data_IF_184338210430
#
_entry.id   IF_184338210430
#
_cell.length_a   1.000
_cell.length_b   1.000
_cell.length_c   1.000
_cell.angle_alpha   90.00
_cell.angle_beta   90.00
_cell.angle_gamma   90.00
#
_symmetry.space_group_name_H-M   'P 1'
#
loop_
_entity.id
_entity.type
_entity.pdbx_description
1 polymer ?
#
# COMPACT_ATOMS: atom_id res chain seq x y z
N UNK A 1 -1.39 11.04 -22.93
CA UNK A 1 -2.32 9.95 -24.19
C UNK A 1 -2.81 8.48 -23.88
N UNK A 2 -4.05 8.26 -24.39
CA UNK A 2 -4.44 6.44 -24.06
C UNK A 2 -4.16 5.90 -24.91
N UNK A 3 -4.16 4.99 -24.71
CA UNK A 3 -4.05 3.78 -25.85
C UNK A 3 -2.54 3.89 -26.70
N UNK A 4 -1.51 3.86 -25.95
CA UNK A 4 -0.06 3.67 -26.25
C UNK A 4 0.41 2.17 -25.63
N UNK A 5 1.46 1.57 -26.86
CA UNK A 5 1.99 0.15 -26.78
C UNK A 5 3.32 0.66 -25.82
N UNK A 6 3.89 1.70 -25.89
CA UNK A 6 5.52 1.81 -25.50
C UNK A 6 5.38 3.25 -24.66
N UNK A 7 5.42 3.12 -23.09
CA UNK A 7 5.88 4.48 -22.45
C UNK A 7 7.15 5.08 -22.59
N UNK A 8 8.33 5.99 -23.21
CA UNK A 8 8.95 6.26 -22.99
C UNK A 8 9.45 7.70 -21.60
N UNK A 9 9.96 7.02 -20.77
CA UNK A 9 10.61 8.56 -19.99
C UNK A 9 11.28 9.12 -20.49
N UNK A 10 11.73 10.39 -20.09
CA UNK A 10 13.04 11.33 -20.20
C UNK A 10 12.95 11.69 -18.95
N UNK A 11 14.17 11.67 -18.08
CA UNK A 11 14.30 12.20 -16.90
C UNK A 11 15.75 13.42 -17.36
N UNK A 12 15.61 14.53 -17.11
CA UNK A 12 16.75 15.73 -17.83
C UNK A 12 16.93 15.80 -16.34
N UNK A 13 18.17 16.11 -15.96
CA UNK A 13 18.88 16.59 -14.58
C UNK A 13 20.27 17.45 -15.80
N UNK A 14 20.33 18.42 -14.77
CA UNK A 14 21.30 19.31 -15.65
C UNK A 14 22.01 19.52 -16.99
N UNK A 15 22.92 18.88 -17.15
CA UNK A 15 23.57 18.39 -18.86
C UNK A 15 23.60 16.69 -18.80
N UNK A 16 22.49 16.06 -18.46
CA UNK A 16 22.39 14.82 -18.64
C UNK A 16 20.79 14.32 -18.92
N UNK A 17 20.87 13.09 -19.93
CA UNK A 17 19.67 13.01 -19.75
C UNK A 17 19.28 11.54 -19.99
N UNK A 18 18.84 11.20 -18.93
CA UNK A 18 18.15 9.76 -19.24
C UNK A 18 17.09 9.01 -19.88
N UNK A 19 16.88 8.45 -20.51
CA UNK A 19 16.08 7.86 -21.49
C UNK A 19 15.74 6.38 -20.69
N UNK A 20 14.66 5.88 -20.93
CA UNK A 20 13.78 4.76 -19.86
C UNK A 20 12.98 4.35 -20.66
N UNK A 21 12.48 3.01 -20.24
CA UNK A 21 10.99 2.37 -20.34
C UNK A 21 10.27 2.08 -19.59
N UNK A 22 9.16 2.67 -19.56
CA UNK A 22 8.20 2.25 -18.34
C UNK A 22 7.49 0.43 -18.55
N UNK A 23 8.09 -0.21 -17.96
CA UNK A 23 7.70 -1.88 -17.66
C UNK A 23 6.15 -2.49 -17.27
N UNK A 24 5.85 -1.05 -16.28
CA UNK A 24 4.41 -1.01 -15.79
C UNK A 24 3.38 -0.13 -16.08
N UNK A 25 2.01 -0.23 -16.68
CA UNK A 25 1.18 0.35 -17.24
C UNK A 25 0.54 0.89 -16.08
N UNK A 26 0.71 0.60 -14.94
CA UNK A 26 -0.23 1.57 -13.55
C UNK A 26 0.99 1.63 -12.92
N UNK A 27 0.65 2.23 -11.63
CA UNK A 27 1.34 2.39 -10.76
C UNK A 27 1.56 1.00 -9.29
N UNK A 28 2.68 1.13 -9.07
CA UNK A 28 2.61 -0.49 -8.20
C UNK A 28 1.96 -0.33 -6.88
N UNK A 29 1.62 0.87 -6.57
CA UNK A 29 0.84 1.33 -5.71
C UNK A 29 -0.44 0.36 -5.80
N UNK A 30 -0.85 1.01 -6.49
CA UNK A 30 -2.78 0.23 -7.06
C UNK A 30 -3.14 -1.46 -6.55
N UNK A 31 -1.88 -2.18 -6.38
CA UNK A 31 -2.24 -3.54 -5.46
C UNK A 31 -3.10 -4.36 -4.45
N UNK A 32 -3.21 -3.76 -3.34
CA UNK A 32 -4.16 -4.12 -2.81
C UNK A 32 -5.21 -2.99 -2.04
N UNK A 33 -5.08 -1.78 -2.06
CA UNK A 33 -6.14 -1.24 -1.47
C UNK A 33 -7.54 -0.87 -2.90
N UNK A 34 -8.16 -0.68 -2.72
CA UNK A 34 -9.49 -0.36 -3.98
C UNK A 34 -9.93 1.14 -3.00
N UNK A 35 -10.34 0.99 -1.96
CA UNK A 35 -11.15 2.29 -1.40
C UNK A 35 -10.43 3.35 -0.75
N UNK A 36 -10.08 4.05 -1.41
CA UNK A 36 -9.76 5.24 -1.05
C UNK A 36 -10.07 6.58 -0.02
N UNK A 37 -9.93 6.41 0.88
CA UNK A 37 -10.03 8.17 1.81
C UNK A 37 -9.20 9.02 1.31
N UNK A 38 -9.57 10.09 2.14
CA UNK A 38 -8.80 11.72 2.07
C UNK A 38 -7.00 11.49 2.05
N UNK A 39 -6.79 10.69 2.80
CA UNK A 39 -5.38 10.68 3.33
C UNK A 39 -4.73 9.10 3.06
N UNK A 40 -5.40 8.18 2.09
CA UNK A 40 -4.85 7.19 2.16
C UNK A 40 -3.41 6.77 1.77
N UNK A 41 -2.73 6.05 2.80
CA UNK A 41 -1.71 6.04 2.46
C UNK A 41 -1.22 4.99 1.57
N UNK A 42 -0.21 4.96 0.48
CA UNK A 42 0.11 4.28 0.28
C UNK A 42 0.60 3.11 0.02
N UNK A 43 0.15 1.68 -0.46
CA UNK A 43 0.64 0.47 -0.17
C UNK A 43 2.33 0.38 -0.13
N UNK A 44 3.17 0.86 -1.13
CA UNK A 44 4.26 1.20 -1.19
C UNK A 44 4.66 1.93 0.32
N UNK A 45 4.28 2.53 1.00
CA UNK A 45 4.79 3.36 2.17
C UNK A 45 4.83 2.54 3.54
N UNK A 46 3.52 1.56 3.15
CA UNK A 46 3.12 1.15 4.62
C UNK A 46 3.88 -0.34 4.89
N UNK A 47 4.28 -0.56 3.32
CA UNK A 47 5.18 -1.97 3.78
C UNK A 47 6.31 -1.31 4.40
N UNK A 48 6.75 -0.15 3.76
CA UNK A 48 8.24 0.25 4.29
C UNK A 48 8.36 0.74 5.74
N UNK A 49 6.88 1.37 6.59
CA UNK A 49 6.47 1.40 7.36
C UNK A 49 6.36 0.31 8.82
N UNK A 50 6.02 -0.55 7.90
CA UNK A 50 5.87 -2.08 8.91
C UNK A 50 7.48 -2.81 8.74
N UNK A 51 8.09 -2.62 7.72
CA UNK A 51 9.31 -3.15 7.81
C UNK A 51 10.32 -2.74 8.73
N UNK A 52 10.19 -1.12 8.73
CA UNK A 52 11.08 -0.72 9.78
C UNK A 52 11.19 -0.56 11.34
N UNK A 53 9.62 -1.34 11.22
CA UNK A 53 9.23 -1.70 12.72
C UNK A 53 9.69 -2.90 13.31
N UNK A 54 10.75 -3.71 12.29
CA UNK A 54 10.97 -4.99 12.45
C UNK A 54 10.46 -6.33 13.10
N UNK A 55 9.38 -6.08 12.48
CA UNK A 55 7.84 -7.64 13.05
C UNK A 55 8.75 -8.62 12.87
N UNK A 56 8.64 -8.98 14.52
CA UNK A 56 8.83 -10.80 14.22
C UNK A 56 8.14 -11.97 14.98
N UNK A 57 8.00 -12.99 14.40
CA UNK A 57 6.71 -13.89 14.78
C UNK A 57 6.32 -14.48 16.41
N UNK A 58 5.05 -13.91 16.23
CA UNK A 58 4.64 -13.84 17.72
C UNK A 58 4.27 -12.19 18.07
N UNK A 59 5.00 -11.88 17.14
CA UNK A 59 4.61 -9.74 17.93
C UNK A 59 3.02 -9.84 17.51
N UNK A 60 2.41 -8.83 18.12
CA UNK A 60 1.41 -8.08 17.91
C UNK A 60 1.00 -6.37 17.91
N UNK A 61 0.99 -6.19 16.25
CA UNK A 61 1.25 -4.84 16.27
C UNK A 61 -0.36 -4.20 15.76
N UNK A 62 -0.08 -2.69 16.63
CA UNK A 62 -1.63 -2.22 16.43
C UNK A 62 -1.22 -1.02 15.98
N UNK A 63 -2.40 -0.95 15.17
CA UNK A 63 -2.55 0.48 14.42
C UNK A 63 -3.98 1.02 14.95
N UNK A 64 -3.80 2.42 15.96
CA UNK A 64 -4.97 2.53 16.45
C UNK A 64 -5.63 3.59 15.93
N UNK A 65 -5.54 4.25 14.54
CA UNK A 65 -5.84 5.41 13.48
C UNK A 65 -5.60 4.54 12.06
N UNK A 66 -6.17 3.76 12.04
CA UNK A 66 -5.52 2.96 10.76
C UNK A 66 -6.90 3.44 9.59
N UNK A 67 -7.64 4.19 9.76
CA UNK A 67 -8.28 4.68 8.73
C UNK A 67 -8.72 3.43 7.46
N UNK A 68 -8.09 3.43 6.46
CA UNK A 68 -8.52 2.76 5.62
C UNK A 68 -7.83 1.31 5.36
N UNK A 69 -6.84 1.25 6.37
CA UNK A 69 -6.41 0.08 6.83
C UNK A 69 -4.76 -0.39 6.35
N UNK A 70 -4.45 0.93 5.43
CA UNK A 70 -3.53 0.57 4.55
C UNK A 70 -2.46 -0.16 5.65
N UNK A 71 -1.99 0.65 6.58
CA UNK A 71 -0.47 -0.03 7.53
C UNK A 71 -0.77 -1.80 7.51
N UNK A 72 -1.76 -2.37 8.71
CA UNK A 72 -1.89 -3.65 8.85
C UNK A 72 -2.48 -4.48 7.86
N UNK A 73 -3.12 -3.98 6.64
CA UNK A 73 -3.47 -4.65 5.75
C UNK A 73 -2.08 -5.13 5.20
N UNK A 74 -1.36 -4.27 4.92
CA UNK A 74 -0.33 -4.27 4.09
C UNK A 74 0.76 -5.09 5.10
N UNK A 75 0.75 -5.19 6.18
CA UNK A 75 1.84 -5.52 6.88
C UNK A 75 1.38 -7.39 6.97
N UNK A 76 0.35 -7.42 7.27
CA UNK A 76 -0.19 -8.82 7.53
C UNK A 76 -0.26 -9.50 5.90
N UNK A 77 0.04 -8.91 4.58
CA UNK A 77 0.63 -9.71 3.49
C UNK A 77 1.71 -9.89 3.97
N UNK A 78 2.60 -9.51 3.96
CA UNK A 78 3.78 -9.41 4.31
C UNK A 78 4.97 -9.90 4.88
N UNK A 79 4.04 -10.14 6.40
CA UNK A 79 5.16 -10.72 7.76
C UNK A 79 4.11 -11.11 8.29
N UNK A 80 4.50 -12.65 7.63
CA UNK A 80 3.62 -13.74 8.49
C UNK A 80 4.21 -14.20 10.54
N UNK A 81 2.94 -14.95 10.56
CA UNK A 81 3.15 -14.90 12.24
C UNK A 81 3.20 -14.03 13.19
N UNK A 82 2.40 -12.67 13.04
CA UNK A 82 2.16 -11.49 13.32
C UNK A 82 0.90 -11.84 13.52
N UNK A 83 0.09 -10.86 14.51
CA UNK A 83 -1.07 -10.53 14.59
C UNK A 83 -1.22 -8.55 14.45
N UNK A 84 -1.66 -8.60 13.28
CA UNK A 84 -1.99 -7.28 12.99
C UNK A 84 -3.11 -6.66 13.19
N UNK A 85 -3.53 -5.28 14.14
CA UNK A 85 -5.19 -4.96 14.47
C UNK A 85 -4.82 -3.37 14.25
N UNK A 86 -6.09 -3.81 13.49
CA UNK A 86 -6.45 -1.67 12.97
C UNK A 86 -7.79 -1.35 13.89
N UNK A 87 -7.54 -0.18 14.26
CA UNK A 87 -8.61 0.71 14.79
C UNK A 87 -8.93 1.67 14.02
N UNK A 88 -9.89 2.20 14.01
CA UNK A 88 -9.87 4.10 13.86
C UNK A 88 -11.31 4.02 14.40
N UNK A 89 -11.57 5.51 14.57
CA UNK A 89 -12.95 6.13 15.43
C UNK A 89 -13.86 6.68 14.57
N UNK A 90 -13.13 7.21 12.87
CA UNK A 90 -14.28 7.31 12.35
C UNK A 90 -15.40 5.71 11.54
N UNK A 91 -16.38 5.59 11.43
CA UNK A 91 -17.02 4.56 10.98
C UNK A 91 -16.66 4.48 9.26
N UNK A 92 -16.80 5.54 8.68
CA UNK A 92 -16.24 5.19 6.73
C UNK A 92 -15.21 4.73 6.98
N UNK A 93 -14.01 5.01 7.57
CA UNK A 93 -12.21 4.42 7.70
C UNK A 93 -12.42 3.00 7.57
N UNK A 94 -13.72 2.45 8.79
CA UNK A 94 -13.44 1.11 8.89
C UNK A 94 -14.58 0.54 7.55
N UNK A 95 -15.47 1.30 7.50
CA UNK A 95 -16.09 0.06 5.84
C UNK A 95 -15.09 0.44 4.89
N UNK A 96 -14.09 1.41 4.57
CA UNK A 96 -13.14 1.06 3.57
C UNK A 96 -12.49 0.08 3.90
N UNK A 97 -11.91 0.17 5.18
CA UNK A 97 -10.84 -0.84 5.70
C UNK A 97 -11.54 -2.48 5.22
N UNK A 98 -12.41 -2.66 5.59
CA UNK A 98 -13.61 -3.84 5.44
C UNK A 98 -13.88 -4.01 3.55
N UNK A 99 -14.05 -3.12 2.97
CA UNK A 99 -13.85 -3.42 1.42
C UNK A 99 -12.65 -3.20 0.96
N UNK A 100 -11.16 -2.69 1.19
CA UNK A 100 -9.93 -3.43 1.24
C UNK A 100 -9.55 -4.57 1.51
N UNK A 101 -9.91 -5.43 2.73
CA UNK A 101 -9.91 -6.87 3.20
C UNK A 101 -10.31 -7.30 2.50
N UNK A 102 -11.60 -7.10 1.84
CA UNK A 102 -12.74 -7.85 0.99
C UNK A 102 -11.86 -8.12 -0.18
N UNK A 103 -11.19 -7.28 -0.66
CA UNK A 103 -10.35 -7.28 -1.87
C UNK A 103 -9.06 -7.76 -2.24
N UNK A 104 -8.11 -8.28 -0.96
CA UNK A 104 -7.13 -8.92 -0.80
C UNK A 104 -7.58 -10.20 -0.33
N UNK A 105 -8.86 -10.49 0.27
CA UNK A 105 -8.77 -12.32 1.04
C UNK A 105 -8.56 -12.39 2.22
N UNK A 106 -8.39 -13.37 2.70
CA UNK A 106 -7.94 -13.91 4.41
C UNK A 106 -6.93 -13.47 4.28
N UNK A 107 -6.38 -13.05 5.18
CA UNK A 107 -4.61 -12.58 5.40
C UNK A 107 -4.37 -13.81 6.71
N UNK A 108 -3.10 -14.12 6.57
CA UNK A 108 -2.87 -15.57 7.22
C UNK A 108 -2.19 -15.18 8.80
#
# INVERSE_FOLDING_TARGET
>A
MKNFDLEVLLNIQNDSMMVMVSLNRESLFKRNICAFGPTTMRPTMAYCMAALAEPNRGDIILDPMCGGGSIPLEAALSFDGCLFIGADFHPKALERCSENMNRIGPVR
#
